data_IF_681061158120
#
_entry.id   IF_681061158120
#
_cell.length_a   1.000
_cell.length_b   1.000
_cell.length_c   1.000
_cell.angle_alpha   90.00
_cell.angle_beta   90.00
_cell.angle_gamma   90.00
#
_symmetry.space_group_name_H-M   'P 1'
#
loop_
_entity.id
_entity.type
_entity.pdbx_description
1 polymer ?
#
# COMPACT_ATOMS: atom_id res chain seq x y z
N UNK A 1 17.68 -6.84 3.06
CA UNK A 1 17.02 -7.77 2.40
C UNK A 1 15.43 -6.54 3.58
N UNK A 2 14.28 -6.44 2.49
CA UNK A 2 12.75 -5.57 2.85
C UNK A 2 12.42 -6.87 3.58
N UNK A 3 11.36 -6.07 4.35
CA UNK A 3 10.27 -7.23 5.36
C UNK A 3 9.62 -7.10 4.30
N UNK A 4 9.23 -6.68 3.17
CA UNK A 4 8.54 -6.75 1.86
C UNK A 4 9.24 -7.88 1.63
N UNK A 5 10.38 -8.44 0.75
CA UNK A 5 10.69 -9.24 0.28
C UNK A 5 10.09 -11.01 1.16
N UNK A 6 10.49 -10.73 2.16
CA UNK A 6 10.35 -11.45 3.38
C UNK A 6 8.82 -12.17 3.27
N UNK A 7 7.70 -11.52 3.86
CA UNK A 7 6.82 -11.21 2.99
C UNK A 7 6.41 -12.15 1.71
N UNK A 8 6.80 -11.24 0.56
CA UNK A 8 6.70 -12.01 -0.46
C UNK A 8 7.48 -13.24 -1.01
N UNK A 9 7.83 -13.48 -0.30
CA UNK A 9 8.83 -14.79 -0.57
C UNK A 9 8.21 -16.15 -0.42
N UNK A 10 6.94 -15.57 0.72
CA UNK A 10 6.41 -17.01 1.65
C UNK A 10 4.89 -16.88 0.87
N UNK A 11 4.85 -16.28 -0.74
CA UNK A 11 3.09 -16.37 -1.25
C UNK A 11 3.34 -16.54 -2.52
N UNK A 12 3.97 -17.94 -3.16
CA UNK A 12 4.31 -18.83 -3.74
C UNK A 12 2.60 -19.71 -4.82
N UNK A 13 1.70 -18.72 -4.27
CA UNK A 13 0.61 -18.70 -5.50
C UNK A 13 0.26 -17.61 -6.30
N UNK A 14 0.46 -18.16 -7.68
CA UNK A 14 1.11 -17.19 -8.31
C UNK A 14 0.08 -16.16 -9.02
N UNK A 15 -1.10 -16.25 -8.58
CA UNK A 15 -1.97 -15.14 -9.02
C UNK A 15 -2.70 -13.94 -7.67
N UNK A 16 -2.15 -14.44 -6.50
CA UNK A 16 -2.30 -13.24 -5.41
C UNK A 16 -1.74 -11.76 -5.52
N UNK A 17 -0.64 -12.42 -5.57
CA UNK A 17 0.61 -10.84 -5.83
C UNK A 17 0.12 -9.94 -7.18
N UNK A 18 -0.42 -10.61 -8.22
CA UNK A 18 -1.18 -9.52 -9.29
C UNK A 18 -2.09 -9.08 -9.09
N UNK A 19 -3.42 -9.88 -8.42
CA UNK A 19 -4.52 -9.13 -7.78
C UNK A 19 -4.34 -8.02 -6.62
N UNK A 20 -2.95 -8.20 -5.63
CA UNK A 20 -2.68 -7.02 -4.88
C UNK A 20 -2.47 -5.88 -5.42
N UNK A 21 -1.57 -6.25 -6.82
CA UNK A 21 -0.93 -5.14 -7.13
C UNK A 21 -2.18 -4.49 -8.25
N UNK A 22 -2.84 -4.91 -8.71
CA UNK A 22 -4.04 -4.30 -9.05
C UNK A 22 -4.44 -3.38 -8.70
N UNK A 23 -4.96 -4.10 -7.27
CA UNK A 23 -6.03 -3.58 -6.31
C UNK A 23 -4.96 -2.21 -5.58
N UNK A 24 -3.89 -2.54 -5.70
CA UNK A 24 -2.78 -1.29 -4.99
C UNK A 24 -2.82 -0.34 -6.66
N UNK A 25 -2.70 -0.18 -7.12
CA UNK A 25 -2.22 0.62 -8.52
C UNK A 25 -3.45 1.36 -8.76
N UNK A 26 -4.65 0.76 -8.33
CA UNK A 26 -6.41 1.26 -8.82
C UNK A 26 -6.32 2.55 -7.27
N UNK A 27 -5.91 1.66 -5.93
CA UNK A 27 -6.36 3.11 -5.02
C UNK A 27 -5.14 3.96 -4.63
N UNK A 28 -4.06 3.76 -5.57
CA UNK A 28 -2.79 4.31 -5.58
C UNK A 28 -2.97 6.22 -5.35
N UNK A 29 -3.87 6.61 -6.38
CA UNK A 29 -4.21 8.04 -6.06
C UNK A 29 -5.28 8.42 -5.11
N UNK A 30 -6.26 7.43 -4.53
CA UNK A 30 -7.28 7.92 -3.73
C UNK A 30 -5.81 7.63 -2.28
N UNK A 31 -5.55 6.52 -2.13
CA UNK A 31 -4.86 6.62 -0.74
C UNK A 31 -3.90 7.93 -0.69
N UNK A 32 -3.06 8.23 -1.64
CA UNK A 32 -2.37 9.50 -1.52
C UNK A 32 -2.86 10.80 -1.18
N UNK A 33 -3.76 10.88 -1.73
CA UNK A 33 -4.89 12.49 -1.69
C UNK A 33 -5.74 11.94 -0.49
N UNK A 34 -5.75 11.09 0.09
CA UNK A 34 -6.48 11.13 1.87
C UNK A 34 -4.96 11.40 3.05
N UNK A 35 -3.86 10.66 2.72
CA UNK A 35 -2.88 10.74 3.49
C UNK A 35 -2.07 11.88 3.44
N UNK A 36 -1.18 12.49 2.36
CA UNK A 36 -0.28 13.63 1.94
C UNK A 36 -0.37 14.33 2.42
N UNK A 37 -1.70 14.97 3.18
CA UNK A 37 -1.02 16.14 3.84
C UNK A 37 -0.88 15.81 4.96
N UNK A 38 -1.59 14.92 5.90
CA UNK A 38 -0.79 14.63 7.30
C UNK A 38 0.80 13.78 7.52
N UNK A 39 1.09 12.80 6.57
CA UNK A 39 2.33 12.26 6.38
C UNK A 39 3.41 12.89 6.33
N UNK A 40 2.92 13.94 5.93
CA UNK A 40 4.17 15.22 5.40
C UNK A 40 4.93 15.75 6.64
N UNK A 41 3.80 15.42 7.86
CA UNK A 41 4.09 16.51 9.20
C UNK A 41 4.70 15.76 10.07
N UNK A 42 4.42 14.24 9.57
CA UNK A 42 4.52 13.21 10.56
C UNK A 42 6.42 12.31 10.07
N UNK A 43 7.15 11.79 11.35
CA UNK A 43 8.06 11.18 11.31
C UNK A 43 7.72 9.79 10.48
N UNK A 44 8.63 8.88 9.84
CA UNK A 44 8.46 7.78 9.16
C UNK A 44 7.59 6.41 9.67
N UNK A 45 7.92 6.67 11.08
CA UNK A 45 7.57 5.32 11.45
C UNK A 45 5.78 5.56 12.41
N UNK A 46 5.89 7.08 12.15
CA UNK A 46 3.91 7.28 12.62
C UNK A 46 3.23 7.36 11.06
N UNK A 47 4.04 7.79 10.58
CA UNK A 47 3.57 7.77 9.05
C UNK A 47 2.82 6.49 8.46
N UNK A 48 3.96 5.46 9.03
CA UNK A 48 3.63 3.98 8.91
C UNK A 48 2.11 3.92 9.08
N UNK A 49 2.27 4.25 10.38
CA UNK A 49 1.52 3.87 10.99
C UNK A 49 -0.07 4.58 10.85
N UNK A 50 0.05 5.55 10.70
CA UNK A 50 -0.95 6.49 10.30
C UNK A 50 -1.90 6.07 9.11
N UNK A 51 -1.08 5.66 7.82
CA UNK A 51 -1.75 4.95 6.86
C UNK A 51 -2.00 3.82 6.92
N UNK A 52 -1.31 3.35 7.35
CA UNK A 52 -2.00 1.70 7.62
C UNK A 52 -3.33 2.01 8.16
N UNK A 53 -3.51 2.49 9.13
CA UNK A 53 -4.72 2.62 10.04
C UNK A 53 -5.99 2.92 9.27
N UNK A 54 -5.39 3.97 8.16
CA UNK A 54 -6.51 4.49 7.31
C UNK A 54 -7.12 3.87 5.99
N UNK A 55 -5.77 3.31 5.47
CA UNK A 55 -6.49 2.48 3.87
C UNK A 55 -6.88 0.97 4.53
N UNK A 56 -7.48 0.79 6.19
CA UNK A 56 -7.27 -0.69 6.44
C UNK A 56 -8.95 -0.79 5.81
N UNK A 57 -9.89 0.22 6.20
CA UNK A 57 -11.59 -0.06 5.67
C UNK A 57 -11.33 -0.52 4.16
N UNK A 58 -10.56 0.87 3.80
CA UNK A 58 -10.97 0.99 1.79
C UNK A 58 -10.67 -0.85 1.37
N UNK A 59 -9.35 -0.42 1.81
CA UNK A 59 -8.67 -1.74 1.42
C UNK A 59 -9.62 -3.54 1.79
N UNK A 60 -10.17 -3.52 2.66
CA UNK A 60 -11.16 -4.56 2.91
C UNK A 60 -12.34 -4.30 1.90
N UNK A 61 -12.87 -3.30 1.57
CA UNK A 61 -13.96 -3.24 0.53
C UNK A 61 -13.66 -3.06 -0.46
N UNK A 62 -12.24 -3.05 -1.34
CA UNK A 62 -12.22 -3.33 -2.45
C UNK A 62 -11.59 -4.62 -2.35
N UNK A 63 -10.65 -5.30 -1.62
CA UNK A 63 -10.82 -6.81 -1.80
C UNK A 63 -11.99 -7.37 -1.60
N UNK A 64 -13.12 -6.80 -0.94
CA UNK A 64 -13.94 -7.32 -1.07
C UNK A 64 -15.19 -7.62 -2.42
N UNK A 65 -14.70 -6.32 -3.22
CA UNK A 65 -15.35 -6.01 -4.63
C UNK A 65 -14.66 -7.08 -5.53
N UNK A 66 -12.94 -7.32 -5.37
CA UNK A 66 -12.56 -8.16 -6.65
C UNK A 66 -12.94 -9.58 -6.07
N UNK A 67 -12.78 -9.72 -4.84
CA UNK A 67 -13.25 -11.23 -4.33
C UNK A 67 -14.40 -11.68 -4.67
N UNK A 68 -15.05 -11.29 -4.93
CA UNK A 68 -17.04 -11.39 -4.95
C UNK A 68 -16.92 -11.74 -6.74
N UNK A 69 -16.03 -11.03 -7.62
CA UNK A 69 -16.15 -11.64 -8.97
C UNK A 69 -15.41 -12.51 -9.30
N UNK A 70 -14.48 -13.17 -8.06
CA UNK A 70 -13.74 -14.05 -8.68
C UNK A 70 -13.74 -15.82 -7.21
N UNK A 71 -15.22 -15.95 -8.04
CA UNK A 71 -15.58 -17.15 -7.47
C UNK A 71 -14.63 -18.02 -7.07
N UNK A 72 -14.59 -18.34 -5.89
CA UNK A 72 -13.77 -19.80 -5.08
C UNK A 72 -12.26 -18.93 -4.87
N UNK A 73 -12.23 -18.47 -4.19
CA UNK A 73 -11.05 -18.14 -3.01
C UNK A 73 -11.48 -18.58 -1.13
N UNK A 74 -10.58 -19.75 -0.94
CA UNK A 74 -10.93 -19.34 0.48
C UNK A 74 -11.13 -18.38 1.36
N UNK A 75 -11.58 -18.45 2.08
CA UNK A 75 -11.61 -17.10 3.35
C UNK A 75 -10.21 -16.58 3.60
N UNK A 76 -9.01 -17.57 4.03
CA UNK A 76 -8.09 -17.43 4.60
C UNK A 76 -7.01 -16.11 3.57
N UNK A 77 -7.52 -17.11 2.08
CA UNK A 77 -6.50 -15.84 0.91
C UNK A 77 -7.30 -14.87 1.01
N UNK A 78 -8.54 -14.32 1.33
CA UNK A 78 -8.81 -13.04 1.42
C UNK A 78 -8.16 -12.00 2.30
N UNK A 79 -8.28 -12.66 3.46
CA UNK A 79 -7.73 -11.87 4.39
C UNK A 79 -5.79 -11.96 4.36
N UNK A 80 -5.50 -13.08 3.60
CA UNK A 80 -3.83 -13.02 3.01
C UNK A 80 -3.88 -11.57 1.95
N UNK A 81 -4.82 -11.72 1.15
CA UNK A 81 -5.23 -10.11 0.09
C UNK A 81 -5.16 -9.03 0.71
N UNK A 82 -5.72 -8.96 1.76
CA UNK A 82 -6.02 -7.93 2.70
C UNK A 82 -4.45 -7.60 3.25
N UNK A 83 -3.48 -8.45 3.61
CA UNK A 83 -2.40 -7.76 4.62
C UNK A 83 -1.46 -7.58 3.32
N UNK A 84 -1.84 -8.13 2.47
CA UNK A 84 -0.86 -7.87 1.06
C UNK A 84 -0.74 -6.67 0.57
N UNK A 85 -1.46 -6.08 0.24
CA UNK A 85 -2.15 -4.81 -0.63
C UNK A 85 -2.19 -3.94 0.57
N UNK A 86 -2.77 -3.88 2.06
CA UNK A 86 -2.83 -2.71 3.38
C UNK A 86 -1.06 -2.73 3.24
N UNK A 87 -0.01 -3.60 3.24
CA UNK A 87 1.24 -3.48 3.12
C UNK A 87 1.79 -2.73 1.65
N UNK A 88 1.33 -3.20 0.38
CA UNK A 88 1.43 -2.48 -0.61
C UNK A 88 1.45 -0.86 -0.76
N UNK A 89 0.32 -0.53 -0.31
CA UNK A 89 -0.41 0.94 -0.18
C UNK A 89 0.73 1.39 0.78
N UNK A 90 0.49 1.12 2.21
CA UNK A 90 2.05 1.75 2.92
C UNK A 90 2.90 1.82 2.26
N UNK A 91 3.41 0.91 1.92
CA UNK A 91 5.06 1.33 0.83
C UNK A 91 5.06 2.54 -0.07
N UNK A 92 3.86 2.19 -1.09
CA UNK A 92 3.20 3.02 -2.01
C UNK A 92 4.00 4.92 -1.61
N UNK A 93 2.82 5.27 -0.61
CA UNK A 93 3.40 6.63 0.59
C UNK A 93 4.65 6.19 0.40
N UNK A 94 5.01 5.49 1.50
CA UNK A 94 6.18 5.78 1.86
C UNK A 94 7.60 6.66 0.66
N UNK A 95 7.09 5.44 -0.32
CA UNK A 95 7.92 5.49 -0.77
C UNK A 95 8.00 7.65 -2.04
N UNK A 96 6.69 7.30 -1.96
CA UNK A 96 5.96 8.93 -3.03
C UNK A 96 6.69 9.85 -2.14
N UNK A 97 6.46 9.94 -0.55
CA UNK A 97 6.89 10.92 0.53
C UNK A 97 7.97 11.33 0.12
N UNK A 98 8.83 10.16 0.71
CA UNK A 98 10.41 10.07 -0.15
C UNK A 98 10.83 10.81 -1.29
N UNK A 99 10.23 10.73 -2.25
CA UNK A 99 10.79 11.28 -3.67
C UNK A 99 10.48 12.49 -3.68
N UNK A 100 9.22 12.96 -3.38
CA UNK A 100 8.62 14.26 -3.23
C UNK A 100 9.94 15.13 -2.20
N UNK A 101 10.22 14.74 -1.05
CA UNK A 101 10.82 15.24 -0.49
C UNK A 101 12.26 15.20 -1.09
N UNK A 102 13.19 14.44 -1.84
CA UNK A 102 14.30 14.86 -2.46
C UNK A 102 14.24 15.63 -3.58
N UNK A 103 12.91 16.16 -4.17
CA UNK A 103 12.76 16.89 -5.17
C UNK A 103 12.38 18.15 -4.75
N UNK A 104 12.03 18.51 -3.38
CA UNK A 104 12.00 19.93 -3.19
C UNK A 104 13.79 19.88 -2.72
N UNK A 105 14.38 18.93 -2.07
CA UNK A 105 16.02 18.98 -1.61
C UNK A 105 16.42 19.46 -2.62
N UNK A 106 16.68 19.07 -4.14
CA UNK A 106 17.06 19.20 -4.83
C UNK A 106 17.16 20.53 -5.72
N UNK A 107 15.68 21.10 -5.76
CA UNK A 107 15.57 22.21 -5.76
C UNK A 107 15.59 23.83 -5.38
N UNK A 108 16.09 23.56 -3.81
CA UNK A 108 16.43 24.07 -2.87
C UNK A 108 18.37 24.38 -2.91
N UNK A 109 18.72 23.14 -3.80
CA UNK A 109 19.88 23.43 -3.86
C UNK A 109 20.68 24.37 -5.26
N UNK A 110 19.53 24.43 -6.20
CA UNK A 110 20.03 24.89 -7.37
C UNK A 110 19.56 26.67 -7.02
N UNK A 111 19.20 27.26 -5.86
CA UNK A 111 18.63 28.69 -5.97
C UNK A 111 19.50 29.06 -4.97
#
# INVERSE_FOLDING_TARGET
MSWFQRVFSQFCDSSLPEIANEIADRQKKSVWELVHQRVRLMPPAEARGYVHARVSGMVHAEVDRAYYHRDRLKLSLRERLVRIVQAKLVDQVLVELRERQYEKLAVGKAA
#
